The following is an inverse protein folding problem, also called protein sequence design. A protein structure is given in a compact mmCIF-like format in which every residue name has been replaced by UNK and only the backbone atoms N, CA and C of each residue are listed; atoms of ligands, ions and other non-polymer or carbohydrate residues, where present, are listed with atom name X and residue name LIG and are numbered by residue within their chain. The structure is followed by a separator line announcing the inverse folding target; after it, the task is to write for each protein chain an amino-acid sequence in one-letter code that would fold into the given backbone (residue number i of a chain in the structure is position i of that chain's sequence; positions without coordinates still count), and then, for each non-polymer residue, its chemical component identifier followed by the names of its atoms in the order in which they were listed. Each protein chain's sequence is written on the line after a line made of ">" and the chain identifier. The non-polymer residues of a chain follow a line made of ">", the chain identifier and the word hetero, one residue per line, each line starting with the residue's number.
data_IF_314231848793
#
_entry.id   IF_314231848793
#
_cell.length_a   1.000
_cell.length_b   1.000
_cell.length_c   1.000
_cell.angle_alpha   90.00
_cell.angle_beta   90.00
_cell.angle_gamma   90.00
#
_symmetry.space_group_name_H-M   'P 1'
#
loop_
_entity.id
_entity.type
_entity.pdbx_description
1 polymer ?
#
# COMPACT_ATOMS: atom_id res chain seq x y z
N UNK A 1 8.31 -36.69 10.33
CA UNK A 1 6.91 -36.37 9.29
C UNK A 1 5.90 -37.48 9.36
N UNK A 2 5.03 -36.62 8.97
CA UNK A 2 3.70 -37.63 10.00
C UNK A 2 3.29 -38.34 8.39
N UNK A 3 2.36 -39.39 8.61
CA UNK A 3 2.01 -40.25 7.32
C UNK A 3 1.53 -39.66 6.19
N UNK A 4 0.88 -38.72 6.57
CA UNK A 4 -0.15 -37.89 5.43
C UNK A 4 0.74 -36.97 4.69
N UNK A 5 1.81 -36.70 5.25
CA UNK A 5 3.00 -35.99 4.52
C UNK A 5 4.04 -36.93 3.61
N UNK A 6 4.04 -37.81 3.72
CA UNK A 6 4.83 -38.96 3.27
C UNK A 6 4.43 -39.47 2.06
N UNK A 7 2.54 -39.49 2.03
CA UNK A 7 1.88 -39.99 0.90
C UNK A 7 1.95 -38.81 0.16
N UNK A 8 1.61 -37.28 0.39
CA UNK A 8 1.91 -36.17 -0.42
C UNK A 8 3.11 -35.70 -1.14
N UNK A 9 4.11 -35.77 -0.63
CA UNK A 9 5.28 -36.66 -1.41
C UNK A 9 5.50 -37.64 -2.41
N UNK A 10 5.05 -38.89 -2.18
CA UNK A 10 5.23 -39.99 -2.66
C UNK A 10 4.28 -39.22 -4.12
N UNK A 11 3.22 -38.97 -4.16
CA UNK A 11 2.11 -38.72 -5.14
C UNK A 11 2.83 -37.49 -5.96
N UNK A 12 3.29 -36.40 -5.05
CA UNK A 12 4.01 -35.30 -5.67
C UNK A 12 4.93 -36.20 -6.80
N UNK A 13 5.93 -37.14 -6.39
CA UNK A 13 7.02 -37.40 -7.65
C UNK A 13 6.33 -38.07 -8.49
N UNK A 14 5.29 -38.79 -8.03
CA UNK A 14 4.51 -39.61 -9.13
C UNK A 14 4.18 -38.40 -10.54
N UNK A 15 3.51 -37.36 -10.08
CA UNK A 15 2.80 -37.06 -10.62
C UNK A 15 3.68 -36.07 -11.73
N UNK A 16 4.87 -35.53 -10.93
CA UNK A 16 6.26 -34.69 -11.38
C UNK A 16 7.10 -35.37 -12.83
N UNK A 17 6.80 -36.65 -12.58
CA UNK A 17 8.01 -37.66 -13.42
C UNK A 17 6.55 -38.06 -14.73
N UNK A 18 5.40 -38.24 -14.28
CA UNK A 18 4.49 -38.04 -15.24
C UNK A 18 4.45 -36.96 -16.68
N UNK A 19 4.26 -36.16 -16.15
CA UNK A 19 4.45 -34.68 -16.78
C UNK A 19 5.94 -34.98 -17.10
N UNK A 20 6.99 -34.88 -17.13
CA UNK A 20 8.41 -34.99 -17.38
C UNK A 20 8.39 -36.20 -18.35
N UNK A 21 7.48 -37.35 -18.09
CA UNK A 21 8.25 -38.64 -19.03
C UNK A 21 6.92 -37.76 -20.60
N UNK A 22 6.23 -37.00 -20.23
CA UNK A 22 5.43 -36.51 -21.14
C UNK A 22 5.94 -35.74 -22.84
N UNK A 23 7.54 -35.21 -22.17
CA UNK A 23 8.30 -34.60 -23.22
C UNK A 23 8.33 -33.36 -23.66
N UNK A 24 6.95 -32.94 -23.67
CA UNK A 24 6.37 -31.14 -23.80
C UNK A 24 6.09 -30.62 -23.07
N UNK A 25 6.59 -30.99 -21.50
CA UNK A 25 6.03 -30.03 -20.15
C UNK A 25 6.74 -28.84 -20.29
N UNK A 26 5.86 -27.53 -19.94
CA UNK A 26 6.53 -26.27 -19.95
C UNK A 26 6.05 -25.89 -18.23
N UNK A 27 6.92 -24.83 -17.78
CA UNK A 27 6.66 -24.45 -16.47
C UNK A 27 5.33 -24.45 -15.90
N UNK A 28 4.34 -24.47 -16.44
CA UNK A 28 2.95 -24.36 -16.31
C UNK A 28 2.33 -25.65 -16.12
N UNK A 29 2.61 -26.63 -16.82
CA UNK A 29 2.21 -27.96 -16.87
C UNK A 29 2.38 -28.60 -15.49
N UNK A 30 3.10 -28.43 -14.57
CA UNK A 30 3.48 -28.84 -13.42
C UNK A 30 3.19 -27.62 -11.95
N UNK A 31 2.01 -26.75 -12.53
CA UNK A 31 1.39 -26.08 -11.68
C UNK A 31 0.47 -26.96 -10.53
N UNK A 32 -0.35 -27.74 -11.28
CA UNK A 32 -1.52 -28.64 -10.50
C UNK A 32 -0.60 -29.16 -9.41
N UNK A 33 0.17 -29.89 -9.52
CA UNK A 33 1.07 -30.82 -8.64
C UNK A 33 1.91 -29.88 -7.67
N UNK A 34 2.10 -28.86 -8.01
CA UNK A 34 2.51 -28.41 -6.86
C UNK A 34 1.46 -27.33 -5.99
N UNK A 35 0.11 -27.21 -6.77
CA UNK A 35 -0.67 -26.39 -6.09
C UNK A 35 -1.29 -27.60 -4.75
N UNK A 36 -1.45 -29.23 -5.24
CA UNK A 36 -1.91 -29.93 -4.65
C UNK A 36 -0.72 -30.07 -3.31
N UNK A 37 0.59 -30.28 -3.36
CA UNK A 37 1.34 -29.84 -2.61
C UNK A 37 1.30 -29.12 -1.44
N UNK A 38 0.98 -28.17 -1.58
CA UNK A 38 0.86 -27.15 -0.83
C UNK A 38 -0.22 -26.90 -0.17
N UNK A 39 -1.41 -27.12 -0.68
CA UNK A 39 -2.65 -27.70 -0.28
C UNK A 39 -2.89 -28.69 0.90
N UNK A 40 -1.91 -29.63 0.53
CA UNK A 40 -1.91 -30.88 1.59
C UNK A 40 -1.25 -30.62 2.48
N UNK A 41 -0.52 -29.36 3.26
CA UNK A 41 0.31 -29.28 4.72
C UNK A 41 -0.15 -28.15 5.00
N UNK A 42 -1.20 -27.99 5.24
CA UNK A 42 -2.11 -27.20 5.96
C UNK A 42 -3.94 -27.19 5.77
N UNK A 43 -4.73 -27.65 6.59
CA UNK A 43 -6.28 -27.60 6.79
C UNK A 43 -6.76 -25.35 6.08
N UNK A 44 -7.16 -25.71 5.58
CA UNK A 44 -7.43 -24.25 4.43
C UNK A 44 -6.57 -23.41 3.94
N UNK A 45 -5.28 -24.08 3.53
CA UNK A 45 -4.03 -23.51 2.72
C UNK A 45 -4.89 -23.59 1.19
N UNK A 46 -5.21 -22.51 0.70
CA UNK A 46 -5.25 -22.45 -0.81
C UNK A 46 -4.32 -21.86 -1.80
N UNK A 47 -3.69 -22.46 -2.78
CA UNK A 47 -3.03 -22.08 -3.51
C UNK A 47 -3.31 -21.97 -5.19
N UNK A 48 -3.66 -20.93 -5.00
CA UNK A 48 -4.05 -20.07 -6.50
C UNK A 48 -3.27 -20.15 -7.51
N UNK A 49 -2.51 -20.50 -8.55
CA UNK A 49 -2.08 -19.99 -9.38
C UNK A 49 -2.46 -18.96 -10.00
N UNK A 50 -1.93 -18.27 -10.98
CA UNK A 50 -1.91 -17.15 -11.73
C UNK A 50 -2.15 -17.88 -13.04
N UNK A 51 -3.20 -17.42 -13.56
CA UNK A 51 -2.81 -17.93 -15.24
C UNK A 51 -2.21 -17.26 -16.22
N UNK A 52 -1.08 -17.97 -16.88
CA UNK A 52 -0.31 -17.09 -18.15
C UNK A 52 -0.78 -15.77 -18.62
N UNK A 53 -2.01 -15.92 -19.38
CA UNK A 53 -2.45 -14.22 -19.32
C UNK A 53 -2.36 -13.39 -18.77
N UNK A 54 -2.20 -13.34 -17.75
CA UNK A 54 -1.36 -11.90 -16.77
C UNK A 54 -0.10 -11.92 -16.68
N UNK A 55 0.43 -11.33 -18.36
CA UNK A 55 1.59 -11.32 -18.34
C UNK A 55 2.41 -10.11 -17.60
N UNK A 56 2.46 -9.47 -16.59
CA UNK A 56 2.94 -8.83 -15.79
C UNK A 56 3.99 -8.32 -14.76
N UNK A 57 4.32 -9.72 -14.60
CA UNK A 57 5.19 -10.01 -13.43
C UNK A 57 4.57 -9.99 -12.28
N UNK A 58 3.44 -10.80 -11.76
CA UNK A 58 3.24 -11.51 -10.71
C UNK A 58 3.34 -12.65 -10.63
N UNK A 59 3.84 -13.17 -9.44
CA UNK A 59 4.60 -14.50 -9.36
C UNK A 59 3.71 -15.55 -9.77
N UNK A 60 3.68 -16.76 -9.84
CA UNK A 60 3.08 -17.90 -10.34
C UNK A 60 2.23 -18.03 -8.92
N UNK A 61 2.44 -18.34 -8.32
CA UNK A 61 1.07 -18.60 -7.19
C UNK A 61 1.35 -17.39 -6.12
N UNK A 62 -0.12 -17.26 -5.54
CA UNK A 62 -0.68 -16.77 -3.91
C UNK A 62 -0.93 -18.15 -3.13
N UNK A 63 -0.68 -18.29 -1.91
CA UNK A 63 -1.28 -19.16 -1.45
C UNK A 63 -1.94 -18.27 -0.19
N UNK A 64 -2.76 -18.38 0.23
CA UNK A 64 -3.96 -18.25 1.15
C UNK A 64 -4.43 -18.91 2.11
N UNK A 65 -4.92 -18.43 3.31
CA UNK A 65 -5.32 -19.20 4.49
C UNK A 65 -6.30 -18.47 4.44
N UNK A 66 -7.73 -18.47 4.49
CA UNK A 66 -8.86 -17.93 5.07
C UNK A 66 -8.88 -16.50 4.09
N UNK A 67 -8.82 -15.54 4.64
CA UNK A 67 -8.43 -14.27 3.54
C UNK A 67 -7.45 -13.55 4.01
N UNK A 68 -6.36 -13.73 4.87
CA UNK A 68 -5.01 -13.94 4.70
C UNK A 68 -3.97 -14.22 3.76
N UNK A 69 -3.38 -13.37 2.84
CA UNK A 69 -2.35 -14.21 2.05
C UNK A 69 -1.18 -14.41 3.31
N UNK A 70 -0.68 -15.62 2.94
CA UNK A 70 0.71 -15.91 3.57
C UNK A 70 2.22 -16.25 2.87
N UNK A 71 1.94 -16.36 1.42
CA UNK A 71 3.12 -15.67 0.83
C UNK A 71 3.09 -16.01 -0.48
N UNK A 72 3.66 -16.04 -1.37
CA UNK A 72 3.85 -16.36 -2.83
C UNK A 72 5.02 -17.47 -3.08
N UNK A 73 4.93 -17.94 -4.30
CA UNK A 73 5.37 -18.80 -5.05
C UNK A 73 6.01 -18.37 -6.71
N UNK A 74 6.96 -18.10 -6.80
CA UNK A 74 7.58 -18.20 -7.91
C UNK A 74 8.09 -19.94 -8.13
N UNK A 75 7.82 -20.08 -10.00
CA UNK A 75 8.12 -21.77 -10.32
C UNK A 75 8.76 -20.82 -11.51
N UNK A 76 9.93 -22.15 -11.77
CA UNK A 76 10.81 -22.25 -13.09
C UNK A 76 10.98 -23.74 -13.48
N UNK A 77 10.74 -23.79 -14.43
CA UNK A 77 10.89 -25.26 -15.42
C UNK A 77 12.01 -26.18 -14.51
N UNK A 78 11.86 -27.51 -14.23
CA UNK A 78 12.42 -28.79 -13.70
C UNK A 78 13.92 -28.19 -14.36
N UNK A 79 14.85 -28.30 -12.97
CA UNK A 79 16.36 -28.24 -13.05
C UNK A 79 16.70 -27.26 -14.08
N UNK A 80 16.21 -25.96 -14.38
CA UNK A 80 16.66 -24.80 -14.19
C UNK A 80 17.51 -24.30 -13.54
N UNK A 81 18.66 -23.76 -12.88
CA UNK A 81 19.36 -22.96 -12.00
C UNK A 81 18.89 -21.65 -11.49
N UNK A 82 18.56 -22.53 -10.38
CA UNK A 82 18.02 -20.95 -9.13
C UNK A 82 19.00 -20.30 -9.02
N UNK A 83 20.18 -20.21 -8.89
CA UNK A 83 21.86 -19.43 -9.12
C UNK A 83 21.59 -18.28 -9.67
N UNK A 84 20.95 -18.74 -11.02
CA UNK A 84 20.82 -17.88 -12.12
C UNK A 84 19.34 -16.85 -12.41
N UNK A 85 18.14 -17.86 -11.58
CA UNK A 85 16.87 -16.89 -11.48
C UNK A 85 17.34 -15.73 -10.23
N UNK A 86 17.71 -15.86 -8.97
CA UNK A 86 18.18 -15.24 -8.47
C UNK A 86 18.95 -13.92 -8.68
N UNK A 87 19.45 -13.84 -9.80
CA UNK A 87 19.80 -13.17 -10.41
C UNK A 87 19.38 -11.61 -11.55
N UNK A 88 17.99 -12.52 -11.86
CA UNK A 88 16.77 -11.62 -12.97
C UNK A 88 16.54 -10.51 -11.91
N UNK A 89 16.17 -9.34 -12.58
CA UNK A 89 16.00 -8.27 -12.33
C UNK A 89 14.29 -8.37 -11.83
N UNK A 90 13.44 -9.76 -12.68
CA UNK A 90 12.46 -10.21 -11.97
C UNK A 90 11.95 -10.71 -10.30
N UNK A 91 13.28 -11.58 -9.71
CA UNK A 91 13.46 -12.24 -8.83
C UNK A 91 14.00 -10.82 -7.67
N UNK A 92 14.80 -10.20 -8.00
CA UNK A 92 15.20 -9.15 -7.15
C UNK A 92 14.18 -8.04 -6.53
N UNK A 93 13.11 -8.15 -7.78
CA UNK A 93 12.06 -7.16 -7.42
C UNK A 93 11.04 -7.93 -6.73
N UNK A 94 10.67 -9.36 -6.60
CA UNK A 94 9.99 -9.93 -5.32
C UNK A 94 10.50 -10.39 -4.75
N UNK A 95 11.87 -10.55 -4.23
CA UNK A 95 12.44 -10.46 -2.80
C UNK A 95 12.42 -8.81 -1.99
N UNK A 96 12.59 -7.94 -2.71
CA UNK A 96 12.82 -6.66 -2.22
C UNK A 96 11.22 -6.46 -1.58
N UNK A 97 10.26 -6.10 -2.12
CA UNK A 97 8.61 -6.10 -2.59
C UNK A 97 7.87 -7.41 -1.76
N UNK A 98 8.15 -8.74 -1.54
CA UNK A 98 7.26 -9.75 -1.03
C UNK A 98 7.67 -9.87 0.25
N UNK A 99 6.69 -9.86 1.39
CA UNK A 99 7.33 -10.05 2.19
C UNK A 99 7.52 -12.05 2.95
N UNK A 100 7.57 -13.06 2.11
CA UNK A 100 7.30 -14.12 2.15
C UNK A 100 7.06 -14.46 0.86
N UNK A 101 8.35 -15.42 0.14
CA UNK A 101 8.09 -15.81 -0.79
C UNK A 101 8.99 -17.24 -0.86
N UNK A 102 8.36 -18.09 -1.87
CA UNK A 102 9.47 -19.43 -2.17
C UNK A 102 9.89 -19.39 -3.73
N UNK A 103 11.21 -19.41 -4.34
CA UNK A 103 11.41 -20.18 -5.39
C UNK A 103 11.73 -21.09 -5.35
N UNK A 104 11.10 -22.05 -6.47
CA UNK A 104 11.51 -23.40 -6.63
C UNK A 104 11.02 -23.87 -8.62
N UNK A 105 12.14 -24.97 -8.70
CA UNK A 105 12.70 -26.02 -9.69
C UNK A 105 11.40 -26.80 -10.07
N UNK A 106 10.34 -26.84 -8.77
CA UNK A 106 9.81 -28.55 -8.70
C UNK A 106 11.07 -29.44 -7.76
N UNK A 107 12.00 -29.55 -7.63
CA UNK A 107 12.57 -29.71 -6.43
C UNK A 107 13.49 -29.44 -5.97
N UNK A 108 14.28 -28.39 -6.17
CA UNK A 108 14.56 -27.37 -4.70
C UNK A 108 13.61 -26.47 -4.41
N UNK A 109 13.62 -26.03 -3.17
CA UNK A 109 12.72 -24.98 -2.62
C UNK A 109 13.64 -23.67 -2.13
N UNK A 110 13.89 -22.97 -2.44
CA UNK A 110 14.41 -21.66 -1.41
C UNK A 110 12.90 -20.81 -0.37
N UNK A 111 13.33 -20.63 0.52
CA UNK A 111 12.32 -19.62 0.81
C UNK A 111 13.48 -18.17 2.09
N UNK A 112 12.22 -17.24 1.62
CA UNK A 112 13.04 -16.28 1.57
C UNK A 112 12.13 -15.14 2.22
N UNK A 113 12.49 -14.20 3.60
CA UNK A 113 11.41 -13.64 4.10
C UNK A 113 12.24 -12.32 4.06
N UNK A 114 11.05 -11.18 3.98
CA UNK A 114 11.66 -9.61 3.94
C UNK A 114 13.15 -9.46 3.30
N UNK A 115 13.16 -10.32 1.84
CA UNK A 115 14.20 -10.36 0.51
C UNK A 115 15.75 -11.05 1.44
N UNK A 116 15.67 -11.99 2.57
CA UNK A 116 16.59 -12.85 3.17
C UNK A 116 16.37 -13.91 3.11
N UNK A 117 17.63 -15.09 2.67
CA UNK A 117 17.20 -16.37 2.71
C UNK A 117 17.58 -17.00 3.74
N UNK A 118 15.82 -17.76 4.24
CA UNK A 118 16.43 -17.99 5.62
C UNK A 118 16.44 -19.67 5.63
N UNK A 119 16.09 -20.81 4.48
CA UNK A 119 16.30 -21.81 4.29
C UNK A 119 16.03 -22.67 2.95
N UNK A 120 17.10 -23.67 2.67
CA UNK A 120 16.91 -24.16 1.43
C UNK A 120 17.15 -25.82 1.30
N UNK A 121 16.17 -26.63 0.60
CA UNK A 121 16.47 -27.53 0.50
C UNK A 121 15.86 -28.32 -0.93
N UNK A 122 16.24 -29.48 -1.00
CA UNK A 122 15.87 -30.36 -2.24
C UNK A 122 15.74 -31.35 -1.93
N UNK A 123 14.21 -31.84 -2.74
CA UNK A 123 13.52 -33.04 -2.88
C UNK A 123 14.30 -34.49 -3.51
N UNK A 124 15.26 -33.48 -4.74
CA UNK A 124 16.13 -35.03 -5.18
C UNK A 124 16.73 -34.49 -6.51
N UNK A 125 17.23 -34.60 -7.12
CA UNK A 125 18.37 -34.33 -8.09
C UNK A 125 17.88 -35.02 -9.83
N UNK A 126 17.92 -34.35 -10.91
CA UNK A 126 17.27 -35.22 -12.19
C UNK A 126 18.89 -35.88 -12.47
N UNK A 127 18.60 -36.82 -13.10
CA UNK A 127 19.66 -37.70 -13.88
C UNK A 127 19.92 -37.62 -15.06
N UNK A 128 20.82 -38.11 -15.73
CA UNK A 128 21.14 -38.08 -17.00
C UNK A 128 19.92 -38.61 -18.07
N UNK A 129 19.24 -39.68 -17.21
CA UNK A 129 18.22 -40.10 -18.24
C UNK A 129 16.59 -39.32 -17.63
N UNK A 130 16.85 -38.40 -17.34
CA UNK A 130 15.34 -37.72 -16.70
C UNK A 130 14.50 -38.41 -15.53
N UNK A 131 15.16 -39.05 -14.99
CA UNK A 131 14.71 -39.56 -13.74
C UNK A 131 15.05 -39.05 -12.02
N UNK A 132 14.02 -38.75 -11.21
CA UNK A 132 14.46 -37.96 -10.10
C UNK A 132 15.22 -39.05 -9.15
N UNK A 133 16.13 -38.54 -9.04
CA UNK A 133 16.75 -39.33 -7.87
C UNK A 133 16.46 -38.54 -6.45
N UNK A 134 15.34 -39.63 -5.57
CA UNK A 134 15.19 -38.74 -4.18
C UNK A 134 16.51 -38.81 -3.13
N UNK A 135 16.01 -37.72 -1.92
CA UNK A 135 16.97 -37.65 -1.37
C UNK A 135 15.97 -37.59 -0.15
N UNK A 136 16.07 -38.62 1.22
CA UNK A 136 15.23 -38.96 2.19
C UNK A 136 15.50 -37.48 3.17
N UNK A 137 17.02 -37.13 3.39
CA UNK A 137 16.86 -35.79 4.40
C UNK A 137 16.10 -34.79 3.70
N UNK A 138 16.67 -34.52 2.08
CA UNK A 138 15.92 -33.38 1.33
C UNK A 138 14.29 -33.52 1.53
N UNK A 139 13.90 -34.52 1.35
CA UNK A 139 12.40 -34.42 1.70
C UNK A 139 11.88 -34.02 2.96
N UNK A 140 12.42 -34.62 4.39
CA UNK A 140 12.19 -33.92 5.42
C UNK A 140 12.58 -32.48 5.65
N UNK A 141 13.64 -32.20 5.07
CA UNK A 141 13.70 -30.60 5.26
C UNK A 141 12.94 -29.69 4.24
N UNK A 142 12.62 -30.46 3.14
CA UNK A 142 11.40 -29.37 2.23
C UNK A 142 10.20 -29.21 3.25
N UNK A 143 9.74 -30.51 3.81
CA UNK A 143 8.79 -30.27 4.74
C UNK A 143 8.32 -29.35 5.85
N UNK A 144 9.18 -29.38 6.23
CA UNK A 144 10.43 -28.22 7.18
C UNK A 144 9.65 -27.15 6.52
N UNK A 145 10.41 -26.86 5.94
CA UNK A 145 10.45 -25.43 4.69
C UNK A 145 9.21 -25.27 4.62
N UNK A 146 8.39 -26.20 4.00
CA UNK A 146 6.94 -25.72 3.93
C UNK A 146 5.88 -25.33 4.79
N UNK A 147 6.48 -26.06 5.96
CA UNK A 147 5.45 -25.80 7.54
C UNK A 147 5.66 -24.60 7.84
N UNK A 148 7.25 -23.98 8.08
CA UNK A 148 7.48 -22.70 8.39
C UNK A 148 7.00 -21.95 7.17
N UNK A 149 7.16 -22.20 5.98
CA UNK A 149 6.24 -21.18 5.47
C UNK A 149 5.35 -20.75 5.64
N UNK A 150 4.60 -22.05 5.57
CA UNK A 150 2.85 -21.89 5.89
C UNK A 150 2.26 -21.71 7.44
N UNK A 151 3.09 -21.29 8.00
CA UNK A 151 3.02 -21.18 10.10
C UNK A 151 3.62 -19.77 10.19
N UNK A 152 4.67 -19.13 9.20
CA UNK A 152 5.06 -17.95 8.82
C UNK A 152 4.40 -16.94 9.23
N UNK A 153 4.38 -16.21 10.43
CA UNK A 153 3.44 -14.83 10.47
C UNK A 153 4.42 -14.07 10.09
N UNK A 154 4.29 -12.89 9.20
CA UNK A 154 4.68 -11.81 9.13
C UNK A 154 5.09 -11.19 10.39
N UNK A 155 5.77 -10.55 11.52
CA UNK A 155 5.93 -10.03 12.10
C UNK A 155 5.13 -8.17 12.10
N UNK A 156 4.40 -8.60 13.34
CA UNK A 156 3.21 -7.43 13.32
C UNK A 156 4.10 -6.37 12.89
N UNK A 157 4.19 -5.26 12.01
CA UNK A 157 5.09 -4.17 12.05
C UNK A 157 4.50 -3.27 12.66
N UNK A 158 5.18 -2.87 13.84
CA UNK A 158 5.61 -2.39 14.95
C UNK A 158 5.70 -0.80 15.14
N UNK A 159 6.33 -0.46 14.17
CA UNK A 159 6.93 1.22 13.71
C UNK A 159 6.39 2.01 12.53
N UNK A 160 6.26 3.02 13.07
CA UNK A 160 5.66 4.20 11.65
C UNK A 160 6.67 3.87 10.38
N UNK A 161 8.62 3.78 10.26
CA UNK A 161 8.63 3.60 9.58
C UNK A 161 9.09 2.08 8.97
N UNK A 162 9.13 0.69 9.58
CA UNK A 162 8.86 -0.06 8.71
C UNK A 162 7.72 -0.11 7.87
N UNK A 163 6.38 0.45 7.87
CA UNK A 163 5.40 0.47 7.61
C UNK A 163 5.44 1.18 6.34
N UNK A 164 5.57 2.38 6.56
CA UNK A 164 6.31 3.49 5.59
C UNK A 164 6.97 2.49 4.00
N UNK A 165 8.38 1.95 4.88
CA UNK A 165 8.58 0.82 3.99
C UNK A 165 8.47 -0.09 3.30
N UNK A 166 8.02 -1.09 3.87
CA UNK A 166 6.48 -1.73 3.20
C UNK A 166 5.28 -1.52 2.56
N UNK A 167 4.65 -0.28 2.58
CA UNK A 167 3.95 0.40 1.71
C UNK A 167 4.48 0.68 0.41
N UNK A 168 6.19 1.26 0.57
CA UNK A 168 6.54 1.88 -0.53
C UNK A 168 6.82 0.93 -1.74
N UNK A 169 7.47 -0.61 -0.99
CA UNK A 169 8.07 -1.63 -2.07
C UNK A 169 6.69 -2.21 -2.63
N UNK A 170 5.22 -2.18 -1.45
CA UNK A 170 4.60 -2.94 -2.68
C UNK A 170 3.82 -1.47 -3.76
N UNK A 171 4.09 -0.32 -3.28
CA UNK A 171 3.26 0.57 -4.25
C UNK A 171 4.56 0.45 -5.37
N UNK A 172 5.80 0.64 -5.24
CA UNK A 172 6.48 0.09 -6.49
C UNK A 172 5.74 -1.19 -6.82
N UNK A 173 6.03 -2.08 -6.99
CA UNK A 173 5.64 -3.18 -7.64
C UNK A 173 4.00 -2.82 -8.35
N UNK A 174 3.31 -2.34 -7.46
CA UNK A 174 2.05 -1.93 -8.17
C UNK A 174 2.02 -0.61 -9.43
N UNK A 175 3.32 -0.14 -9.21
CA UNK A 175 3.61 1.34 -10.47
C UNK A 175 4.44 0.12 -11.63
N UNK A 176 4.78 -0.78 -11.34
CA UNK A 176 5.85 -1.41 -12.14
C UNK A 176 4.74 -1.94 -13.04
N UNK A 177 4.26 -2.90 -12.50
CA UNK A 177 2.89 -3.69 -12.93
C UNK A 177 1.69 -2.95 -13.70
N UNK A 178 1.23 -1.97 -13.45
CA UNK A 178 0.83 -0.72 -14.40
C UNK A 178 1.34 -0.61 -15.15
N UNK A 179 3.04 -0.18 -15.59
CA UNK A 179 3.57 0.43 -16.55
C UNK A 179 3.22 -0.68 -18.08
N UNK A 180 3.68 -1.90 -17.42
CA UNK A 180 3.70 -3.12 -18.18
C UNK A 180 2.49 -3.82 -18.17
N UNK A 181 1.51 -3.13 -17.67
CA UNK A 181 0.21 -3.53 -18.19
C UNK A 181 -0.41 -2.63 -19.36
N UNK A 182 0.11 -1.36 -19.00
CA UNK A 182 -0.20 -0.09 -20.26
C UNK A 182 0.60 -0.46 -21.83
N UNK A 183 1.68 -1.51 -21.85
CA UNK A 183 2.88 -1.63 -22.71
C UNK A 183 2.27 -2.82 -23.60
N UNK A 184 1.41 -3.83 -22.45
CA UNK A 184 0.39 -4.95 -23.33
C UNK A 184 -1.13 -4.72 -23.80
N UNK A 185 -1.49 -3.43 -23.64
CA UNK A 185 -2.47 -3.09 -23.35
C UNK A 185 -3.01 -2.18 -24.76
N UNK A 186 -3.81 -2.88 -25.64
CA UNK A 186 -4.34 -2.04 -27.19
C UNK A 186 -4.80 -0.87 -26.87
N UNK A 187 -4.29 0.24 -27.81
CA UNK A 187 -4.71 1.50 -27.70
C UNK A 187 -6.38 1.53 -28.14
N UNK A 188 -6.98 1.84 -26.92
CA UNK A 188 -8.19 1.64 -26.04
C UNK A 188 -8.65 1.30 -24.99
N UNK A 189 -7.80 0.34 -24.90
CA UNK A 189 -8.02 -0.48 -23.03
C UNK A 189 -8.59 0.40 -21.77
N UNK A 190 -8.73 -0.13 -20.86
CA UNK A 190 -9.37 0.54 -19.67
C UNK A 190 -8.37 1.46 -19.22
N UNK A 191 -6.78 1.17 -18.89
CA UNK A 191 -5.78 1.91 -18.60
C UNK A 191 -5.79 3.17 -19.51
N UNK A 192 -5.42 3.33 -20.80
CA UNK A 192 -5.30 3.61 -21.86
C UNK A 192 -6.53 4.85 -21.80
N UNK A 193 -7.58 4.72 -21.30
CA UNK A 193 -8.82 5.37 -21.31
C UNK A 193 -8.81 6.11 -19.59
N UNK A 194 -8.28 5.70 -18.83
CA UNK A 194 -8.12 6.48 -18.16
C UNK A 194 -7.25 7.30 -17.71
N UNK A 195 -5.90 7.11 -18.16
CA UNK A 195 -4.83 8.29 -18.77
C UNK A 195 -5.14 9.42 -19.26
N UNK A 196 -5.91 9.38 -20.45
CA UNK A 196 -6.94 9.96 -21.21
C UNK A 196 -7.53 11.33 -20.68
N UNK A 197 -8.34 10.41 -19.88
CA UNK A 197 -9.08 11.11 -18.63
C UNK A 197 -8.26 11.78 -18.12
N UNK A 198 -7.43 12.13 -17.37
CA UNK A 198 -6.42 12.19 -16.19
C UNK A 198 -5.31 13.28 -16.95
N UNK A 199 -5.54 12.96 -18.65
CA UNK A 199 -5.09 14.33 -18.94
C UNK A 199 -5.87 15.34 -19.14
N UNK A 200 -6.87 14.92 -19.55
CA UNK A 200 -7.94 16.26 -20.35
C UNK A 200 -8.46 17.21 -19.41
N UNK A 201 -8.47 16.22 -17.88
CA UNK A 201 -9.33 16.98 -16.97
C UNK A 201 -8.46 17.44 -16.06
N UNK A 202 -7.15 16.74 -15.52
CA UNK A 202 -5.89 17.48 -14.70
C UNK A 202 -4.66 17.57 -15.17
N UNK A 203 -4.13 17.09 -15.75
CA UNK A 203 -2.53 17.12 -16.01
C UNK A 203 -2.58 16.63 -17.42
N UNK A 204 -1.96 17.51 -18.62
CA UNK A 204 -2.49 17.64 -19.80
C UNK A 204 -1.36 16.59 -20.30
N UNK A 205 -0.38 17.14 -20.07
CA UNK A 205 1.10 15.99 -20.33
C UNK A 205 2.19 15.25 -19.38
N UNK A 206 0.88 14.51 -18.82
CA UNK A 206 0.92 13.69 -17.75
C UNK A 206 1.46 11.97 -18.65
N UNK A 207 2.95 11.97 -18.23
CA UNK A 207 3.38 10.60 -19.37
C UNK A 207 2.68 8.91 -18.18
N UNK A 208 2.61 8.48 -19.37
CA UNK A 208 2.17 6.48 -18.76
C UNK A 208 3.42 6.28 -17.42
N UNK A 209 4.39 6.90 -17.33
CA UNK A 209 4.82 6.02 -16.29
C UNK A 209 4.54 7.13 -15.01
N UNK A 210 4.47 8.57 -15.26
CA UNK A 210 4.12 9.41 -13.93
C UNK A 210 2.18 8.81 -13.78
N UNK A 211 1.77 8.79 -14.94
CA UNK A 211 0.48 8.14 -14.27
C UNK A 211 0.48 6.70 -13.40
N UNK A 212 1.12 5.79 -13.56
CA UNK A 212 1.59 5.03 -13.05
C UNK A 212 1.81 4.98 -11.57
N UNK A 213 2.72 6.14 -11.55
CA UNK A 213 3.49 6.41 -10.00
C UNK A 213 2.50 7.09 -9.05
N UNK A 214 1.48 7.83 -10.15
CA UNK A 214 0.27 8.65 -9.14
C UNK A 214 -0.70 7.80 -8.63
N UNK A 215 -0.99 6.50 -9.91
CA UNK A 215 -1.66 5.55 -9.41
C UNK A 215 -1.34 4.81 -8.22
N UNK A 216 -0.19 4.81 -8.84
CA UNK A 216 0.30 3.44 -6.82
C UNK A 216 0.50 3.89 -5.48
N UNK A 217 0.64 5.20 -6.06
CA UNK A 217 0.79 6.30 -4.64
C UNK A 217 -0.27 7.02 -3.65
N UNK A 218 -1.14 6.95 -4.93
CA UNK A 218 -3.09 6.90 -4.39
C UNK A 218 -3.24 5.82 -4.16
N UNK A 219 -3.15 4.46 -4.44
CA UNK A 219 -3.50 3.44 -3.83
C UNK A 219 -2.60 2.92 -2.41
N UNK A 220 -1.67 3.13 -2.10
CA UNK A 220 -0.87 3.10 -0.84
C UNK A 220 -1.58 4.16 0.15
N UNK A 221 -1.89 5.24 -0.23
CA UNK A 221 -1.91 6.27 0.79
C UNK A 221 -2.97 6.63 1.29
N UNK A 222 -4.51 6.18 0.19
CA UNK A 222 -5.55 6.21 0.46
C UNK A 222 -6.12 4.90 1.26
N UNK A 223 -5.01 3.67 0.87
CA UNK A 223 -5.14 2.57 2.14
C UNK A 223 -5.18 2.86 3.18
N UNK A 224 -3.61 3.39 3.18
CA UNK A 224 -3.11 3.76 4.44
C UNK A 224 -4.42 5.00 5.40
N UNK A 225 -5.00 6.10 4.63
CA UNK A 225 -5.58 7.01 5.55
C UNK A 225 -7.17 6.28 5.70
N UNK A 226 -7.76 5.01 4.66
CA UNK A 226 -8.81 4.76 5.30
C UNK A 226 -8.45 3.48 6.42
N UNK A 227 -7.14 3.30 6.71
CA UNK A 227 -7.18 2.32 7.91
C UNK A 227 -6.61 3.13 8.87
N UNK A 228 -6.23 4.40 8.72
CA UNK A 228 -5.97 5.36 10.34
C UNK A 228 -7.55 5.56 10.68
N UNK A 229 -8.54 5.75 9.78
CA UNK A 229 -9.86 5.74 10.31
C UNK A 229 -10.73 4.97 10.27
N UNK A 230 -10.40 3.65 10.74
CA UNK A 230 -10.82 2.21 11.14
C UNK A 230 -10.80 2.08 12.71
N UNK A 231 -11.63 1.97 13.39
CA UNK A 231 -11.39 1.49 14.84
C UNK A 231 -11.22 0.22 15.20
N UNK A 232 -11.49 -1.07 14.02
CA UNK A 232 -11.33 -1.81 13.82
C UNK A 232 -10.33 -2.90 12.88
N UNK A 233 -9.20 -3.08 13.43
CA UNK A 233 -8.22 -3.37 12.60
C UNK A 233 -8.18 -4.68 11.81
N UNK A 234 -8.95 -5.81 12.85
CA UNK A 234 -8.81 -7.42 12.41
C UNK A 234 -9.56 -7.19 10.64
N UNK A 235 -10.52 -6.56 10.37
CA UNK A 235 -11.79 -6.73 9.50
C UNK A 235 -11.29 -5.61 8.17
N UNK A 236 -9.75 -4.91 8.23
CA UNK A 236 -9.50 -4.03 6.95
C UNK A 236 -8.95 -4.82 5.71
N UNK A 237 -9.96 -4.13 4.84
CA UNK A 237 -9.89 -4.91 3.61
C UNK A 237 -9.78 -4.04 2.57
N UNK A 238 -8.99 -4.17 1.16
CA UNK A 238 -9.58 -3.77 0.36
C UNK A 238 -11.06 -3.15 -0.21
N UNK A 239 -11.77 -3.50 -0.44
CA UNK A 239 -13.32 -3.31 -0.70
C UNK A 239 -14.04 -2.85 0.53
N UNK A 240 -13.67 -2.49 1.79
CA UNK A 240 -14.08 -2.14 3.07
C UNK A 240 -13.45 -0.51 2.73
N UNK A 241 -12.41 -0.37 2.73
CA UNK A 241 -11.29 0.74 2.60
C UNK A 241 -12.29 2.00 2.15
N UNK A 242 -13.08 1.83 1.40
CA UNK A 242 -13.27 2.77 0.60
C UNK A 242 -14.39 3.73 1.21
N UNK A 243 -15.85 2.72 2.05
CA UNK A 243 -16.32 3.24 3.40
C UNK A 243 -15.94 3.69 4.50
N UNK A 244 -14.67 3.71 4.06
CA UNK A 244 -13.67 4.29 6.01
C UNK A 244 -13.07 5.57 5.66
N UNK A 245 -13.31 6.22 4.61
CA UNK A 245 -12.53 7.14 3.71
C UNK A 245 -13.96 8.85 4.54
N UNK A 246 -13.28 9.79 5.40
CA UNK A 246 -14.23 10.80 5.62
C UNK A 246 -15.02 11.13 4.97
N UNK A 247 -16.29 11.76 4.48
CA UNK A 247 -17.19 12.45 3.54
C UNK A 247 -16.65 13.83 3.33
N UNK A 248 -15.40 14.15 3.61
CA UNK A 248 -14.86 15.60 3.50
C UNK A 248 -14.13 15.45 2.68
N UNK A 249 -13.49 14.39 1.74
CA UNK A 249 -12.75 14.59 0.57
C UNK A 249 -13.59 13.54 -0.26
N UNK A 250 -14.52 13.54 -0.94
CA UNK A 250 -15.33 12.88 -2.25
C UNK A 250 -14.49 12.65 -3.26
N UNK A 251 -13.35 13.68 -3.67
CA UNK A 251 -12.96 13.56 -4.62
C UNK A 251 -12.07 11.46 -4.08
N UNK A 252 -10.94 12.01 -3.21
CA UNK A 252 -10.41 10.49 -2.77
C UNK A 252 -11.57 9.33 -2.57
N UNK A 253 -12.51 9.50 -2.09
CA UNK A 253 -14.00 8.46 -2.20
C UNK A 253 -14.32 7.74 -3.41
N UNK A 254 -14.16 8.89 -4.48
CA UNK A 254 -14.80 8.41 -5.69
C UNK A 254 -13.26 7.65 -7.01
N UNK A 255 -12.36 8.18 -6.39
CA UNK A 255 -11.33 7.76 -6.65
C UNK A 255 -10.79 6.43 -6.07
N UNK A 256 -10.96 6.40 -5.17
CA UNK A 256 -10.82 4.75 -4.35
C UNK A 256 -11.50 4.03 -4.38
N UNK A 257 -13.28 4.31 -4.89
CA UNK A 257 -14.38 3.20 -4.92
C UNK A 257 -14.11 2.45 -6.80
N UNK A 258 -13.07 3.41 -7.37
CA UNK A 258 -12.60 2.74 -8.21
C UNK A 258 -11.78 1.81 -8.19
N UNK A 259 -11.17 2.01 -7.10
CA UNK A 259 -9.70 0.99 -6.63
C UNK A 259 -9.89 0.08 -6.14
N UNK A 260 -10.66 0.34 -5.08
CA UNK A 260 -10.99 -0.27 -3.99
C UNK A 260 -12.30 -1.73 -4.22
N UNK A 261 -12.73 -1.06 -5.67
CA UNK A 261 -14.02 -1.64 -6.50
C UNK A 261 -13.89 -3.14 -7.02
N UNK A 262 -15.19 -3.71 -7.51
CA UNK A 262 -15.11 -5.22 -8.32
C UNK A 262 -14.31 -4.35 -9.71
N UNK A 263 -14.03 -3.11 -10.10
CA UNK A 263 -13.52 -3.11 -11.25
C UNK A 263 -12.09 -2.70 -11.77
N UNK A 264 -11.69 -3.01 -10.11
CA UNK A 264 -10.00 -2.83 -10.43
C UNK A 264 -9.21 -3.98 -11.17
N UNK A 265 -8.75 -3.95 -12.11
CA UNK A 265 -7.94 -4.70 -13.01
C UNK A 265 -7.19 -5.93 -12.01
N UNK A 266 -7.65 -7.09 -12.66
CA UNK A 266 -7.44 -8.13 -11.60
C UNK A 266 -6.10 -8.84 -11.87
N UNK A 267 -5.00 -7.97 -12.89
CA UNK A 267 -3.63 -8.11 -12.66
C UNK A 267 -3.33 -7.55 -11.63
N UNK A 268 -4.00 -6.34 -10.82
CA UNK A 268 -3.19 -5.79 -9.61
C UNK A 268 -3.80 -5.99 -8.30
N UNK A 269 -5.30 -6.35 -8.49
CA UNK A 269 -5.95 -6.36 -7.19
C UNK A 269 -5.66 -7.72 -6.32
N UNK A 270 -4.42 -8.39 -6.84
CA UNK A 270 -4.14 -9.11 -5.27
C UNK A 270 -3.09 -8.57 -5.10
N UNK A 271 -2.13 -7.32 -5.43
CA UNK A 271 -1.28 -6.52 -4.70
C UNK A 271 -1.57 -5.24 -4.10
N UNK A 272 -2.93 -4.53 -4.54
CA UNK A 272 -3.69 -3.95 -3.64
C UNK A 272 -4.53 -4.86 -2.26
N UNK A 273 -4.69 -6.31 -2.28
CA UNK A 273 -5.26 -7.14 -1.56
C UNK A 273 -4.06 -7.15 -0.30
N UNK A 274 -3.26 -7.60 -1.06
CA UNK A 274 -1.56 -7.77 0.11
C UNK A 274 -1.37 -6.32 0.44
N UNK A 275 -1.28 -5.04 0.24
CA UNK A 275 -1.39 -3.59 0.56
C UNK A 275 -2.32 -3.63 1.96
N UNK A 276 -3.67 -3.75 1.66
CA UNK A 276 -4.56 -3.78 2.58
C UNK A 276 -4.39 -4.23 3.87
N UNK A 277 -3.26 -5.84 3.07
CA UNK A 277 -3.60 -6.94 4.60
C UNK A 277 -2.02 -6.73 5.56
N UNK A 278 -1.30 -5.91 4.68
CA UNK A 278 -0.22 -5.23 5.54
C UNK A 278 -0.45 -4.05 6.79
N UNK A 279 -1.29 -3.36 5.65
CA UNK A 279 -2.46 -2.16 6.64
C UNK A 279 -3.09 -3.06 7.96
N UNK A 280 -3.57 -3.87 7.70
CA UNK A 280 -4.79 -4.76 8.42
C UNK A 280 -3.68 -5.45 9.57
N UNK A 281 -2.53 -6.02 9.75
CA UNK A 281 -1.99 -6.30 10.48
C UNK A 281 -0.86 -5.42 11.31
N UNK A 282 -0.80 -4.56 10.93
CA UNK A 282 -0.15 -3.03 11.35
C UNK A 282 -0.38 -2.74 12.76
N UNK A 283 0.94 -2.35 13.45
CA UNK A 283 -0.19 -2.14 15.22
C UNK A 283 -0.40 -0.66 14.79
N UNK A 284 -1.06 -0.48 14.40
CA UNK A 284 -2.11 1.02 14.34
C UNK A 284 -2.03 1.98 15.23
N UNK A 285 -1.82 1.55 17.12
CA UNK A 285 -2.07 2.00 17.72
C UNK A 285 -0.34 2.83 17.91
N UNK A 286 0.92 1.91 18.09
CA UNK A 286 2.04 2.30 17.87
C UNK A 286 2.75 3.15 16.50
N UNK A 287 1.53 3.30 15.20
CA UNK A 287 2.35 3.92 14.44
C UNK A 287 1.20 5.43 14.45
N UNK A 288 0.46 4.94 15.02
CA UNK A 288 -0.27 6.68 15.62
C UNK A 288 -0.16 7.47 16.68
N UNK A 289 0.83 6.55 17.47
CA UNK A 289 0.84 7.14 18.47
C UNK A 289 1.34 8.38 18.63
N UNK A 290 1.90 9.47 17.82
CA UNK A 290 2.32 10.39 17.77
C UNK A 290 1.72 11.40 16.92
N UNK A 291 1.08 10.65 16.09
CA UNK A 291 -0.36 10.98 14.75
C UNK A 291 -1.27 12.28 15.61
N UNK A 292 -0.61 13.70 14.79
CA UNK A 292 -1.55 14.69 15.70
C UNK A 292 -1.30 15.62 16.48
N UNK A 293 -0.10 14.58 17.22
CA UNK A 293 0.15 15.19 18.69
C UNK A 293 1.62 16.32 18.57
N UNK A 294 1.49 17.80 18.68
CA UNK A 294 2.62 18.92 18.93
C UNK A 294 3.81 17.53 19.27
N UNK A 295 4.40 16.95 18.39
CA UNK A 295 5.90 16.97 18.99
C UNK A 295 6.62 18.14 18.81
N UNK A 296 7.54 18.24 20.03
CA UNK A 296 8.63 19.56 20.03
C UNK A 296 9.65 19.56 18.69
N UNK A 297 9.74 18.83 17.70
CA UNK A 297 10.26 18.68 16.46
C UNK A 297 9.71 18.47 15.22
N UNK A 298 8.78 17.59 15.07
CA UNK A 298 8.30 16.66 13.55
C UNK A 298 6.65 16.53 13.46
N UNK A 299 6.40 16.89 12.58
CA UNK A 299 4.74 16.14 12.19
C UNK A 299 5.23 14.67 12.18
N UNK A 300 4.23 14.02 12.76
CA UNK A 300 4.29 12.19 12.51
C UNK A 300 4.04 11.61 11.22
N UNK A 301 2.81 12.84 10.85
CA UNK A 301 1.83 12.36 9.55
C UNK A 301 2.56 12.79 7.81
N UNK A 302 3.57 14.01 8.41
CA UNK A 302 4.57 14.65 7.26
C UNK A 302 5.90 13.21 7.52
N UNK A 303 6.45 13.02 8.70
CA UNK A 303 7.92 12.10 8.93
C UNK A 303 7.37 11.01 8.10
N UNK A 304 6.20 10.32 8.42
CA UNK A 304 5.84 9.23 7.83
C UNK A 304 5.60 9.25 6.24
N UNK A 305 5.32 10.41 5.63
CA UNK A 305 5.14 10.13 4.34
C UNK A 305 6.90 10.71 4.28
N UNK A 306 7.45 11.70 4.16
CA UNK A 306 8.77 11.35 3.56
C UNK A 306 9.38 10.31 3.86
N UNK A 307 9.29 9.32 4.88
CA UNK A 307 9.78 8.47 4.86
C UNK A 307 9.56 6.93 3.70
N UNK A 308 8.57 7.33 3.44
CA UNK A 308 7.21 6.26 2.33
C UNK A 308 8.36 6.69 1.09
N UNK A 309 8.38 8.27 0.73
CA UNK A 309 8.75 8.73 -0.39
C UNK A 309 10.31 8.71 -0.81
N UNK A 310 10.98 8.90 0.62
CA UNK A 310 12.23 8.12 0.13
C UNK A 310 12.77 7.31 0.20
N UNK A 311 11.74 6.14 0.45
CA UNK A 311 11.69 4.53 -0.07
C UNK A 311 11.25 4.16 -1.01
N UNK A 312 9.96 4.76 -1.56
CA UNK A 312 9.37 4.99 -3.04
C UNK A 312 10.39 5.31 -4.06
N UNK A 313 10.62 6.82 -3.95
CA UNK A 313 11.32 7.48 -5.26
C UNK A 313 12.04 8.43 -4.17
N UNK A 314 13.24 8.23 -4.22
CA UNK A 314 14.45 9.19 -3.95
C UNK A 314 14.47 11.01 -5.07
N UNK A 315 14.48 10.07 -5.86
CA UNK A 315 13.97 11.35 -7.37
C UNK A 315 13.06 11.98 -7.47
N UNK A 316 12.34 11.63 -6.91
CA UNK A 316 10.86 12.22 -7.21
C UNK A 316 10.70 13.11 -6.17
N UNK A 317 11.26 12.95 -4.98
CA UNK A 317 11.05 13.90 -4.26
C UNK A 317 11.59 15.02 -4.16
N UNK A 318 13.25 15.33 -4.95
CA UNK A 318 14.29 16.16 -5.13
C UNK A 318 13.14 16.55 -6.20
N UNK A 319 12.53 16.17 -7.88
CA UNK A 319 12.17 16.95 -8.70
C UNK A 319 10.59 17.21 -8.46
N UNK A 320 9.91 16.92 -7.92
CA UNK A 320 8.85 17.30 -7.35
C UNK A 320 8.38 18.73 -6.11
N UNK A 321 10.15 18.84 -5.67
CA UNK A 321 10.19 19.87 -4.61
C UNK A 321 9.53 19.95 -3.46
N UNK A 322 9.12 18.43 -3.08
CA UNK A 322 7.85 18.68 -1.95
C UNK A 322 9.35 18.50 -0.45
N UNK A 323 9.58 20.32 -0.32
CA UNK A 323 9.68 20.31 1.06
C UNK A 323 8.97 20.73 2.08
N UNK A 324 9.08 19.83 3.37
CA UNK A 324 8.78 20.20 4.56
C UNK A 324 8.74 21.60 4.77
N UNK A 325 7.83 22.55 5.15
CA UNK A 325 8.45 23.43 5.41
C UNK A 325 8.49 23.59 7.38
N UNK A 326 8.87 24.05 7.80
CA UNK A 326 9.30 23.57 9.58
C UNK A 326 8.11 24.26 10.24
N UNK A 327 7.82 24.21 10.81
CA UNK A 327 6.41 24.36 11.88
C UNK A 327 6.46 25.68 12.55
N UNK A 328 7.94 25.49 12.78
CA UNK A 328 7.90 27.32 13.66
C UNK A 328 7.93 28.44 12.76
N UNK A 329 8.20 27.90 11.86
CA UNK A 329 8.26 29.05 10.61
C UNK A 329 6.61 29.43 10.06
N UNK A 330 6.00 28.70 10.24
CA UNK A 330 4.44 28.59 9.66
C UNK A 330 3.97 29.27 10.67
N UNK A 331 4.25 28.55 11.97
CA UNK A 331 3.35 29.28 13.17
C UNK A 331 3.86 30.40 13.64
N UNK A 332 4.99 30.95 13.19
CA UNK A 332 5.70 32.39 13.43
C UNK A 332 4.43 33.54 12.23
N UNK A 333 4.47 32.84 11.10
CA UNK A 333 3.75 33.69 10.19
C UNK A 333 2.29 33.38 10.50
N UNK A 334 1.33 32.34 10.42
CA UNK A 334 0.19 32.31 11.02
C UNK A 334 -0.39 33.07 12.42
N UNK A 335 0.57 32.93 13.29
CA UNK A 335 0.30 34.22 14.59
C UNK A 335 0.45 35.75 14.46
N UNK A 336 1.32 35.46 13.69
CA UNK A 336 1.76 37.36 12.45
C UNK A 336 0.56 38.05 11.84
N UNK A 337 -0.07 36.80 11.00
CA UNK A 337 -1.26 37.20 10.21
C UNK A 337 -2.53 37.49 11.58
N UNK A 338 -2.64 36.29 12.53
CA UNK A 338 -3.46 36.57 13.33
C UNK A 338 -3.73 38.18 14.10
N UNK A 339 -2.87 38.20 14.43
CA UNK A 339 -1.89 39.63 15.13
C UNK A 339 -2.84 40.85 14.25
N UNK A 340 -1.99 40.79 13.15
CA UNK A 340 -2.26 41.81 11.66
C UNK A 340 -3.75 41.91 11.64
N UNK A 341 -4.49 40.69 11.55
CA UNK A 341 -6.00 41.37 11.60
C UNK A 341 -6.81 42.14 12.36
N UNK A 342 -6.15 41.69 13.63
CA UNK A 342 -6.96 42.38 14.67
C UNK A 342 -6.39 43.66 14.78
N UNK A 343 -4.88 44.11 14.65
CA UNK A 343 -3.88 45.53 14.83
C UNK A 343 -4.82 46.20 13.82
N UNK A 344 -4.83 46.08 12.45
CA UNK A 344 -4.50 46.67 11.05
C UNK A 344 -5.82 46.80 10.38
N UNK A 345 -6.55 45.18 10.74
CA UNK A 345 -7.62 45.74 9.40
C UNK A 345 -9.26 45.08 10.66
N UNK A 346 -9.10 45.84 11.48
CA UNK A 346 -10.67 46.14 12.04
C UNK A 346 -11.05 44.56 12.59
N UNK A 347 -10.72 43.42 12.03
CA UNK A 347 -10.72 42.22 12.82
C UNK A 347 -10.74 41.73 14.19
N UNK A 348 -11.47 41.69 15.45
CA UNK A 348 -10.90 41.88 16.49
C UNK A 348 -10.71 40.14 16.85
N UNK A 349 -11.81 39.28 16.17
CA UNK A 349 -11.43 38.00 15.86
C UNK A 349 -10.62 37.15 15.36
N UNK A 350 -9.19 37.85 14.73
CA UNK A 350 -8.63 37.76 13.74
C UNK A 350 -8.58 36.66 13.06
N UNK A 351 -8.15 35.56 13.02
CA UNK A 351 -8.54 33.89 12.41
C UNK A 351 -9.73 33.64 12.44
N UNK A 352 -10.36 33.72 13.87
CA UNK A 352 -11.66 33.31 13.62
C UNK A 352 -12.81 34.22 13.33
N UNK A 353 -12.91 35.08 12.77
CA UNK A 353 -13.65 36.36 12.43
C UNK A 353 -14.00 35.55 10.65
N UNK A 354 -15.64 34.85 11.26
CA UNK A 354 -16.09 33.76 9.98
C UNK A 354 -16.53 34.18 8.65
N UNK A 355 -16.22 35.90 8.63
CA UNK A 355 -15.99 36.65 7.09
C UNK A 355 -14.29 36.47 6.35
N UNK A 356 -13.38 35.99 7.26
CA UNK A 356 -11.83 35.54 6.84
C UNK A 356 -11.88 35.11 6.19
N UNK A 357 -11.58 34.80 4.72
CA UNK A 357 -11.23 33.86 3.77
C UNK A 357 -9.82 33.22 3.98
N UNK A 358 -9.14 32.08 4.28
CA UNK A 358 -8.22 31.64 3.83
C UNK A 358 -7.96 30.97 2.65
N UNK A 359 -6.96 30.80 1.75
CA UNK A 359 -6.66 30.55 1.16
C UNK A 359 -4.66 30.25 0.83
N UNK A 360 -4.64 28.56 0.64
CA UNK A 360 -3.30 28.54 0.94
C UNK A 360 -3.51 27.81 -1.13
N UNK A 361 -2.72 28.77 -1.57
CA UNK A 361 -2.13 28.32 -2.89
C UNK A 361 -1.31 26.99 -3.39
N UNK A 362 -0.39 26.85 -2.40
CA UNK A 362 0.20 25.78 -3.09
C UNK A 362 0.56 24.66 -1.40
N UNK A 363 -0.53 24.15 -1.28
CA UNK A 363 -0.92 24.00 0.09
C UNK A 363 -0.24 22.45 0.92
N UNK A 364 0.55 21.59 -0.49
CA UNK A 364 1.44 20.53 -0.06
C UNK A 364 1.05 19.46 0.58
N UNK A 365 1.14 19.10 1.84
CA UNK A 365 0.43 18.39 2.94
C UNK A 365 0.08 19.32 3.94
N UNK A 366 -0.32 20.21 3.71
CA UNK A 366 -1.46 21.40 4.01
C UNK A 366 -1.01 21.77 5.67
N UNK A 367 0.48 22.01 6.19
CA UNK A 367 0.96 22.58 7.22
C UNK A 367 0.68 24.05 7.74
N UNK A 368 -0.14 25.28 6.68
CA UNK A 368 -0.33 26.31 7.28
C UNK A 368 -2.08 26.17 7.83
N UNK A 369 -2.51 25.44 7.23
CA UNK A 369 -3.67 25.41 6.99
C UNK A 369 -4.08 24.88 8.15
N UNK A 370 -2.93 24.03 8.82
CA UNK A 370 -2.97 22.97 10.08
C UNK A 370 -2.97 23.98 11.24
N UNK A 371 -2.22 24.73 10.94
CA UNK A 371 -1.62 25.73 11.71
C UNK A 371 -2.83 26.67 12.30
N UNK A 372 -3.73 27.11 10.88
CA UNK A 372 -4.46 28.09 10.87
C UNK A 372 -6.00 27.42 12.03
N UNK A 373 -6.14 26.57 11.91
CA UNK A 373 -7.49 26.02 12.54
C UNK A 373 -7.04 25.65 13.54
N UNK A 374 -5.47 25.40 13.94
CA UNK A 374 -5.29 25.23 15.62
C UNK A 374 -5.51 26.55 15.87
N UNK A 375 -4.82 27.46 15.45
CA UNK A 375 -5.28 29.00 16.08
C UNK A 375 -6.74 29.32 16.30
N UNK A 376 -7.52 29.12 15.25
CA UNK A 376 -8.87 29.52 15.57
C UNK A 376 -9.35 28.65 16.50
N UNK A 377 -9.51 27.49 16.79
CA UNK A 377 -9.85 26.37 17.63
C UNK A 377 -9.36 27.05 19.49
N UNK A 378 -7.83 27.31 19.52
CA UNK A 378 -7.18 27.92 20.65
C UNK A 378 -8.13 29.31 21.10
N UNK A 379 -8.40 30.35 20.18
CA UNK A 379 -9.19 31.66 20.04
C UNK A 379 -10.61 31.36 20.31
N UNK A 380 -11.40 29.84 20.37
CA UNK A 380 -12.59 29.47 20.73
C UNK A 380 -12.80 28.84 21.45
N UNK A 381 -12.00 27.73 22.13
CA UNK A 381 -12.14 27.52 23.36
C UNK A 381 -11.53 28.13 24.61
N UNK A 382 -10.37 28.71 24.19
CA UNK A 382 -9.73 30.07 25.23
C UNK A 382 -11.05 31.07 26.10
N UNK A 383 -12.21 31.21 25.59
CA UNK A 383 -13.94 31.77 25.25
C UNK A 383 -14.57 30.13 25.97
N UNK A 384 -14.33 29.37 26.73
CA UNK A 384 -14.97 28.84 27.20
C UNK A 384 -16.28 28.15 25.96
N UNK A 385 -16.04 27.95 25.00
CA UNK A 385 -17.09 28.05 23.84
C UNK A 385 -16.69 26.97 23.39
N UNK A 386 -15.85 25.62 23.77
CA UNK A 386 -15.62 24.24 23.11
C UNK A 386 -16.80 23.70 23.03
N UNK A 387 -17.96 23.05 23.62
CA UNK A 387 -19.31 22.90 22.87
C UNK A 387 -19.71 23.46 21.78
N UNK A 388 -19.09 24.63 21.10
CA UNK A 388 -19.65 25.07 19.60
C UNK A 388 -18.58 24.53 18.63
N UNK A 389 -17.09 24.00 19.17
CA UNK A 389 -16.48 23.68 18.36
C UNK A 389 -17.05 23.09 16.57
N UNK A 390 -18.18 21.72 16.72
CA UNK A 390 -18.52 20.64 15.85
C UNK A 390 -18.96 21.67 14.97
N UNK A 391 -20.34 22.43 15.33
CA UNK A 391 -21.48 23.27 14.58
C UNK A 391 -20.21 24.31 13.81
N UNK A 392 -19.16 24.93 14.29
CA UNK A 392 -18.51 26.26 14.24
C UNK A 392 -17.81 25.53 12.98
N UNK A 393 -17.11 24.12 12.98
CA UNK A 393 -16.45 23.79 12.25
C UNK A 393 -17.40 23.72 10.88
N UNK A 394 -18.62 22.98 10.28
CA UNK A 394 -19.21 22.59 9.54
C UNK A 394 -20.08 24.13 9.02
N UNK A 395 -19.86 24.85 9.93
CA UNK A 395 -20.89 26.23 9.40
C UNK A 395 -20.04 27.00 8.93
N UNK A 396 -19.04 27.46 9.56
CA UNK A 396 -18.45 29.06 9.42
C UNK A 396 -16.38 28.71 9.16
N UNK A 397 -16.08 27.29 9.71
CA UNK A 397 -14.73 26.92 9.45
C UNK A 397 -14.47 26.44 8.01
N UNK A 398 -14.78 24.96 7.44
CA UNK A 398 -14.85 24.37 6.42
C UNK A 398 -15.26 25.06 4.96
N UNK A 399 -16.52 26.21 5.35
CA UNK A 399 -16.70 26.66 3.86
C UNK A 399 -15.74 28.39 3.68
N UNK A 400 -14.86 28.47 4.59
CA UNK A 400 -13.96 29.56 4.17
C UNK A 400 -12.52 28.91 4.21
N UNK A 401 -11.87 28.14 4.14
CA UNK A 401 -10.71 27.09 4.31
C UNK A 401 -10.58 26.71 2.98
N UNK A 402 -9.51 27.32 1.95
CA UNK A 402 -9.09 26.82 1.46
C UNK A 402 -7.73 26.20 0.55
N UNK A 403 -7.82 25.46 -0.32
CA UNK A 403 -6.29 25.10 -1.06
C UNK A 403 -6.01 24.54 -1.81
N UNK A 404 -5.10 24.57 -2.69
CA UNK A 404 -4.80 24.00 -3.93
C UNK A 404 -3.54 23.58 -4.06
N UNK A 405 -3.97 21.95 -4.69
CA UNK A 405 -2.44 20.99 -4.88
C UNK A 405 -2.03 20.37 -6.33
N UNK A 406 -1.12 20.55 -6.87
CA UNK A 406 -1.13 20.27 -7.78
C UNK A 406 -0.67 18.27 -7.89
N UNK A 407 -0.21 17.68 -6.61
CA UNK A 407 0.15 16.63 -6.77
C UNK A 407 -0.70 15.14 -5.99
N UNK A 408 -0.98 14.61 -6.13
CA UNK A 408 -1.93 13.92 -5.54
C UNK A 408 -1.57 13.45 -4.52
N UNK A 409 -0.18 12.74 -4.20
CA UNK A 409 0.15 12.17 -2.55
C UNK A 409 -0.14 13.22 -1.48
N UNK A 410 0.51 14.69 -2.17
CA UNK A 410 0.67 15.57 -0.95
C UNK A 410 -0.93 16.14 -1.05
N UNK A 411 -1.88 15.47 -1.17
CA UNK A 411 -3.74 16.17 -1.66
C UNK A 411 -3.98 15.64 -0.59
N UNK A 412 -3.73 13.70 -0.71
CA UNK A 412 -4.01 12.97 0.10
C UNK A 412 -3.76 13.13 1.46
N UNK A 413 -2.46 13.19 1.70
CA UNK A 413 -1.85 13.61 3.26
C UNK A 413 -2.20 14.78 3.25
N UNK A 414 -2.65 15.89 2.89
CA UNK A 414 -3.56 17.29 3.74
C UNK A 414 -4.74 16.95 4.29
N UNK A 415 -5.74 16.16 3.26
CA UNK A 415 -6.80 15.86 3.79
C UNK A 415 -7.02 14.61 4.51
N UNK A 416 -5.89 13.84 5.30
CA UNK A 416 -6.02 13.08 6.43
C UNK A 416 -5.22 14.15 7.42
N UNK A 417 -4.28 15.04 7.15
CA UNK A 417 -3.67 15.55 8.39
C UNK A 417 -4.83 16.05 8.78
N UNK A 418 -5.41 17.15 8.05
CA UNK A 418 -6.62 17.91 8.56
C UNK A 418 -7.88 17.51 9.31
N UNK A 419 -7.86 16.26 8.62
CA UNK A 419 -9.21 15.08 9.10
C UNK A 419 -8.66 14.66 10.59
N UNK A 420 -7.76 14.37 10.79
CA UNK A 420 -7.24 14.05 12.17
C UNK A 420 -7.09 14.72 13.05
N UNK A 421 -6.87 16.16 12.66
CA UNK A 421 -6.72 17.36 13.31
C UNK A 421 -7.86 17.85 14.12
N UNK A 422 -9.04 17.47 12.76
CA UNK A 422 -10.76 18.01 13.02
C UNK A 422 -11.23 17.19 13.89
N UNK A 423 -10.61 15.52 13.71
CA UNK A 423 -11.21 14.72 14.91
C UNK A 423 -11.06 14.94 16.05
N UNK A 424 -9.52 15.07 16.80
CA UNK A 424 -9.08 15.39 17.85
C UNK A 424 -9.74 16.62 18.27
N UNK A 425 -9.68 17.59 17.77
CA UNK A 425 -10.60 18.85 18.34
C UNK A 425 -11.97 18.32 18.41
N UNK A 426 -12.16 17.86 18.28
CA UNK A 426 -14.12 17.29 18.69
C UNK A 426 -14.66 17.40 17.05
N UNK A 427 -14.20 17.61 15.84
CA UNK A 427 -15.48 17.31 15.66
C UNK A 427 -16.35 16.03 14.94
N UNK A 428 -17.33 15.53 14.71
CA UNK A 428 -18.00 14.16 14.58
C UNK A 428 -17.77 14.29 13.04
N UNK A 429 -17.74 14.64 12.02
CA UNK A 429 -17.95 14.68 10.23
C UNK A 429 -19.26 14.15 10.12
N UNK A 430 -20.49 14.69 11.14
CA UNK A 430 -22.03 14.82 10.66
C UNK A 430 -22.64 15.70 9.49
N UNK A 431 -21.84 16.39 9.25
CA UNK A 431 -21.71 17.00 7.95
C UNK A 431 -21.60 17.06 6.62
N UNK A 432 -22.00 16.28 5.44
CA UNK A 432 -21.78 16.63 4.20
C UNK A 432 -20.37 17.82 3.20
N UNK A 433 -20.22 19.03 4.61
CA UNK A 433 -19.68 19.53 3.86
C UNK A 433 -18.08 19.12 3.78
N UNK A 434 -17.54 19.52 2.89
CA UNK A 434 -16.16 19.22 2.24
C UNK A 434 -14.84 20.19 2.81
N UNK A 435 -13.91 19.27 2.89
CA UNK A 435 -12.78 20.56 2.90
C UNK A 435 -12.53 20.84 1.75
N UNK A 436 -12.02 22.26 1.92
CA UNK A 436 -11.70 23.32 0.89
C UNK A 436 -10.24 22.90 0.16
N UNK A 437 -9.89 21.67 -0.17
CA UNK A 437 -8.72 21.09 -0.85
C UNK A 437 -9.16 20.94 -2.24
N UNK A 438 -8.14 21.22 -3.15
CA UNK A 438 -8.75 21.22 -4.62
C UNK A 438 -7.36 20.47 -5.17
N UNK A 439 -7.47 19.60 -6.06
CA UNK A 439 -6.49 19.16 -6.94
C UNK A 439 -6.83 19.78 -7.99
N UNK A 440 -5.66 20.27 -8.69
CA UNK A 440 -6.03 21.08 -10.12
C UNK A 440 -4.55 21.20 -11.21
#
# INVERSE_FOLDING_TARGET
>A
MNADKVSAFSEYFKQVQTTLAAGHASEGSHYPTLKALLESFGDGVIATSLPSRIECGAPDFIVTKGSATIGYVEAKDIGKSLDETEKTEQLKRYLDSLSNLILTDYLEFRWYVDGERRLSARLGTLTAESKIKRDNAGIQAVAELLSDFLTHKAEAVGTPKELAMRMARQAHLIRNLIINAFEKEPEGGSLHSQLAAFRDNLIPDLSAEYFADMYAQTIAYGLFAARCTSTTGKDFTRQNAAYLLPKTNPFLRKLFNQIAGPDLDDRIAWLVDDLAQVLAQADMEAVLKDFGKRTAKEDPVVHFYETFLKEYDPKVREMRGVYYTPEPVVSYIVRSIDHLLKDRFNKPKGLADDKTLILDPAVGTATFLYMVINEIHQAIAGKGQQGLWDNYVAEKLLPRIFGFELLMAPYAVAHLKLGLLLQETGYEFKSDQRLGIYLT
#
